data_IF_663865265079
#
_entry.id   IF_663865265079
#
_cell.length_a   1.000
_cell.length_b   1.000
_cell.length_c   1.000
_cell.angle_alpha   90.00
_cell.angle_beta   90.00
_cell.angle_gamma   90.00
#
_symmetry.space_group_name_H-M   'P 1'
#
loop_
_entity.id
_entity.type
_entity.pdbx_description
1 polymer ?
#
# COMPACT_ATOMS: atom_id res chain seq x y z
N UNK A 1 4.13 7.68 -18.48
CA UNK A 1 2.98 6.57 -17.58
C UNK A 1 2.71 7.30 -16.12
N UNK A 2 1.29 6.94 -15.79
CA UNK A 2 0.98 7.52 -14.35
C UNK A 2 1.60 6.80 -13.34
N UNK A 3 2.06 7.96 -12.35
CA UNK A 3 2.87 7.64 -11.55
C UNK A 3 2.21 6.56 -10.14
N UNK A 4 1.08 6.40 -10.25
CA UNK A 4 0.31 5.46 -9.52
C UNK A 4 -0.24 4.17 -10.05
N UNK A 5 0.21 4.02 -11.35
CA UNK A 5 0.10 2.44 -11.87
C UNK A 5 1.40 1.73 -11.90
N UNK A 6 2.44 2.68 -12.12
CA UNK A 6 4.06 2.54 -11.66
C UNK A 6 3.94 2.10 -9.97
N UNK A 7 3.57 2.54 -9.25
CA UNK A 7 4.14 2.49 -7.84
C UNK A 7 2.60 1.00 -7.82
N UNK A 8 1.73 1.20 -8.22
CA UNK A 8 0.91 -0.41 -8.25
C UNK A 8 1.71 -1.81 -8.31
N UNK A 9 2.55 -0.91 -10.08
CA UNK A 9 3.20 -2.55 -10.40
C UNK A 9 4.32 -2.92 -9.67
N UNK A 10 5.31 -1.99 -8.97
CA UNK A 10 5.81 -1.94 -7.85
C UNK A 10 5.70 -2.70 -6.91
N UNK A 11 4.50 -1.86 -6.20
CA UNK A 11 4.30 -2.81 -4.98
C UNK A 11 3.23 -4.40 -5.17
N UNK A 12 2.76 -4.62 -5.87
CA UNK A 12 2.93 -5.82 -6.56
C UNK A 12 3.59 -6.83 -6.45
N UNK A 13 4.87 -5.68 -7.69
CA UNK A 13 6.07 -6.84 -7.45
C UNK A 13 6.99 -7.30 -6.49
N UNK A 14 6.87 -6.30 -5.45
CA UNK A 14 7.71 -6.00 -4.15
C UNK A 14 6.71 -7.36 -3.21
N UNK A 15 5.25 -7.41 -3.24
CA UNK A 15 4.40 -8.37 -2.74
C UNK A 15 4.77 -9.94 -2.71
N UNK A 16 4.73 -9.75 -4.35
CA UNK A 16 5.53 -10.80 -5.02
C UNK A 16 6.48 -11.89 -4.83
N UNK A 17 7.61 -10.99 -4.69
CA UNK A 17 8.85 -11.12 -4.42
C UNK A 17 9.10 -11.69 -3.09
N UNK A 18 8.62 -10.88 -2.06
CA UNK A 18 8.69 -11.35 -0.59
C UNK A 18 7.73 -12.65 -0.32
N UNK A 19 6.47 -13.02 -0.89
CA UNK A 19 5.78 -13.73 -1.03
C UNK A 19 6.40 -14.82 -1.10
N UNK A 20 7.63 -15.03 -2.22
CA UNK A 20 7.77 -16.08 -2.97
C UNK A 20 9.25 -16.10 -1.79
N UNK A 21 10.02 -15.15 -0.78
CA UNK A 21 11.11 -15.22 -0.07
C UNK A 21 10.66 -16.26 1.12
N UNK A 22 9.18 -15.72 1.78
CA UNK A 22 8.71 -16.27 2.44
C UNK A 22 8.52 -18.10 2.26
N UNK A 23 7.93 -18.35 0.98
CA UNK A 23 7.36 -19.40 0.97
C UNK A 23 8.96 -20.80 1.05
N UNK A 24 10.40 -20.05 0.84
CA UNK A 24 11.44 -20.71 0.78
C UNK A 24 12.50 -20.58 2.15
N UNK A 25 12.00 -20.01 3.05
CA UNK A 25 12.35 -19.31 4.29
C UNK A 25 13.92 -18.71 4.23
N UNK A 26 13.32 -17.56 2.93
CA UNK A 26 14.54 -17.02 2.89
C UNK A 26 14.45 -15.87 3.61
N UNK A 27 15.43 -15.04 4.09
CA UNK A 27 15.03 -13.75 4.51
C UNK A 27 14.47 -12.49 3.85
N UNK A 28 13.35 -11.77 4.54
CA UNK A 28 12.60 -10.63 3.45
C UNK A 28 13.40 -9.73 4.15
N UNK A 29 13.52 -8.93 3.31
CA UNK A 29 14.35 -7.51 2.86
C UNK A 29 13.37 -6.64 3.08
N UNK A 30 12.88 -6.81 4.03
CA UNK A 30 11.48 -5.25 4.18
C UNK A 30 11.84 -3.58 4.31
N UNK A 31 12.98 -3.91 4.90
CA UNK A 31 14.02 -2.21 4.63
C UNK A 31 14.28 -1.80 3.47
N UNK A 32 14.49 -3.21 2.72
CA UNK A 32 15.06 -2.04 1.32
C UNK A 32 13.56 -2.29 0.39
N UNK A 33 12.37 -2.82 0.57
CA UNK A 33 11.22 -2.88 -0.02
C UNK A 33 11.07 -1.35 0.09
N UNK A 34 11.16 -1.03 1.70
CA UNK A 34 10.34 0.29 2.25
C UNK A 34 11.26 1.51 1.35
N UNK A 35 12.68 1.49 1.56
CA UNK A 35 13.23 2.37 0.53
C UNK A 35 13.09 2.34 -0.38
N UNK A 36 13.17 1.76 -1.50
CA UNK A 36 12.58 1.74 -2.78
C UNK A 36 11.46 2.86 -3.28
N UNK A 37 10.33 2.24 -2.50
CA UNK A 37 9.16 2.66 -2.25
C UNK A 37 9.18 4.31 -1.93
N UNK A 38 9.81 4.75 -0.71
CA UNK A 38 10.23 5.42 0.10
C UNK A 38 10.47 6.70 -0.98
N UNK A 39 11.82 6.16 -1.89
CA UNK A 39 12.53 6.81 -2.49
C UNK A 39 11.38 7.66 -3.89
N UNK A 40 10.55 6.55 -4.34
CA UNK A 40 9.79 6.75 -5.52
C UNK A 40 8.97 7.74 -5.22
N UNK A 41 8.15 7.50 -4.22
CA UNK A 41 7.12 8.34 -3.34
C UNK A 41 7.60 9.51 -3.46
N UNK A 42 8.74 9.89 -2.48
CA UNK A 42 9.39 11.24 -2.73
C UNK A 42 9.95 12.13 -3.80
N UNK A 43 10.07 11.38 -4.99
CA UNK A 43 10.77 11.53 -5.94
C UNK A 43 9.28 12.16 -6.92
N UNK A 44 8.06 11.48 -6.68
CA UNK A 44 7.05 12.37 -7.36
C UNK A 44 6.40 13.62 -6.43
N UNK A 45 6.66 13.23 -5.07
CA UNK A 45 6.11 14.22 -3.96
C UNK A 45 6.30 15.20 -4.73
N UNK A 46 8.17 15.74 -4.70
CA UNK A 46 8.87 17.06 -5.14
C UNK A 46 8.11 17.30 -6.08
N UNK A 47 8.16 16.58 -7.25
CA UNK A 47 7.56 16.90 -8.67
C UNK A 47 5.61 18.06 -8.67
N UNK A 48 5.04 17.15 -7.61
CA UNK A 48 3.67 17.59 -7.19
C UNK A 48 3.99 18.80 -6.41
N UNK A 49 4.96 19.09 -5.61
CA UNK A 49 4.93 20.34 -4.68
C UNK A 49 5.36 21.50 -5.51
N UNK A 50 6.47 21.36 -6.77
CA UNK A 50 6.87 22.05 -7.58
C UNK A 50 5.87 22.73 -8.69
N UNK A 51 4.86 21.74 -8.76
CA UNK A 51 3.75 22.02 -10.03
C UNK A 51 2.22 22.72 -9.34
N UNK A 52 2.01 22.03 -8.61
CA UNK A 52 0.74 22.79 -7.51
C UNK A 52 0.56 22.67 -6.24
N UNK A 53 1.83 22.91 -5.45
CA UNK A 53 2.49 23.14 -3.64
C UNK A 53 2.05 22.36 -3.08
N UNK A 54 2.17 22.64 -1.62
CA UNK A 54 3.01 21.65 -0.83
C UNK A 54 1.37 20.56 0.10
N UNK A 55 0.15 21.25 -0.14
CA UNK A 55 -0.82 20.65 0.20
C UNK A 55 -1.29 19.43 -0.94
N UNK A 56 -1.01 20.04 -2.22
CA UNK A 56 -1.46 18.70 -3.28
C UNK A 56 -0.05 17.65 -3.29
N UNK A 57 1.27 18.21 -2.49
CA UNK A 57 2.05 17.15 -2.48
C UNK A 57 1.76 16.24 -1.32
N UNK A 58 1.26 16.91 -0.41
CA UNK A 58 0.93 15.87 1.29
C UNK A 58 -0.10 14.70 0.42
N UNK A 59 -1.15 16.11 -0.22
CA UNK A 59 -2.24 14.54 -0.32
C UNK A 59 -1.68 13.21 -1.17
N UNK A 60 -0.83 13.75 -2.17
CA UNK A 60 0.10 13.15 -3.50
C UNK A 60 0.58 11.90 -2.46
N UNK A 61 1.26 12.01 -1.64
CA UNK A 61 2.09 10.71 -0.49
C UNK A 61 1.16 10.64 0.33
N UNK A 62 0.04 11.08 0.84
CA UNK A 62 -0.83 10.07 1.67
C UNK A 62 -1.79 9.22 0.61
N UNK A 63 -2.00 9.44 -0.91
CA UNK A 63 -2.09 8.65 -1.57
C UNK A 63 -1.72 7.12 -1.59
N UNK A 64 -0.25 7.80 -2.35
CA UNK A 64 0.39 6.81 -2.79
C UNK A 64 0.90 5.74 -1.69
N UNK A 65 0.99 6.22 -0.54
CA UNK A 65 1.66 5.32 0.59
C UNK A 65 0.22 4.36 0.97
N UNK A 66 -1.18 4.54 0.56
CA UNK A 66 -2.13 3.72 0.75
C UNK A 66 -2.22 3.09 -0.19
N UNK A 67 -2.08 3.40 -1.34
CA UNK A 67 -2.03 2.58 -2.53
C UNK A 67 -1.06 1.47 -2.46
N UNK A 68 0.10 1.83 -1.95
CA UNK A 68 1.46 0.65 -1.45
C UNK A 68 1.16 -0.29 -0.81
N UNK A 69 0.14 0.57 0.16
CA UNK A 69 -0.21 -0.79 1.83
C UNK A 69 -0.87 -1.64 1.29
N UNK A 70 -1.97 -1.25 0.97
CA UNK A 70 -3.07 -1.92 -0.16
C UNK A 70 -2.80 -3.02 -1.32
N UNK A 71 -1.69 -2.90 -1.96
CA UNK A 71 -1.18 -3.72 -3.53
C UNK A 71 -0.44 -4.61 -2.83
N UNK A 72 0.74 -3.93 -1.77
CA UNK A 72 1.57 -4.96 -1.16
C UNK A 72 1.13 -5.86 -0.63
N UNK A 73 0.12 -5.49 0.50
CA UNK A 73 -0.10 -6.60 1.78
C UNK A 73 -1.20 -7.13 0.81
N UNK A 74 -2.38 -7.12 0.12
CA UNK A 74 -3.24 -7.85 -0.66
C UNK A 74 -2.58 -9.07 -1.52
N UNK A 75 -1.53 -8.29 -2.25
CA UNK A 75 -0.73 -9.12 -2.80
C UNK A 75 -0.06 -10.29 -2.46
N UNK A 76 0.67 -9.95 -1.62
CA UNK A 76 1.80 -10.63 -0.04
C UNK A 76 0.57 -11.76 0.39
N UNK A 77 -0.31 -11.66 0.69
CA UNK A 77 -1.47 -12.26 1.15
C UNK A 77 -1.87 -13.69 0.39
N UNK A 78 -2.02 -13.00 -0.61
CA UNK A 78 -2.75 -14.24 -2.04
C UNK A 78 -1.65 -15.12 -2.10
N UNK A 79 -0.11 -14.74 -2.61
CA UNK A 79 1.21 -15.45 -2.42
C UNK A 79 1.13 -16.40 -1.52
N UNK A 80 0.97 -15.92 0.10
CA UNK A 80 1.03 -16.98 1.11
C UNK A 80 0.06 -17.63 1.33
N UNK A 81 -0.77 -17.46 1.01
CA UNK A 81 -2.34 -18.34 1.54
C UNK A 81 -3.34 -18.79 0.33
N UNK A 82 -2.44 -18.60 -1.25
CA UNK A 82 -3.52 -18.95 -2.07
C UNK A 82 -4.20 -20.32 -2.08
N UNK A 83 -3.28 -21.10 -1.47
CA UNK A 83 -4.40 -22.57 -0.97
C UNK A 83 -5.36 -22.71 -0.04
N UNK A 84 -5.38 -21.56 0.23
CA UNK A 84 -6.62 -21.57 1.53
C UNK A 84 -8.12 -20.80 0.60
N UNK A 85 -8.04 -20.35 -0.65
CA UNK A 85 -8.70 -19.11 -1.40
C UNK A 85 -8.52 -18.08 -1.52
N UNK A 86 -8.79 -17.41 -2.82
CA UNK A 86 -8.12 -15.99 -2.65
C UNK A 86 -9.29 -15.25 -1.58
N UNK A 87 -10.29 -15.13 -1.44
CA UNK A 87 -10.83 -14.41 -0.38
C UNK A 87 -10.14 -14.87 1.02
N UNK A 88 -10.50 -15.65 1.43
CA UNK A 88 -9.26 -16.04 2.65
C UNK A 88 -8.12 -15.53 2.84
N UNK A 89 -7.26 -15.87 1.92
CA UNK A 89 -6.28 -15.30 1.74
C UNK A 89 -6.23 -13.19 1.91
N UNK A 90 -6.71 -12.69 1.01
CA UNK A 90 -7.22 -11.28 1.33
C UNK A 90 -7.54 -10.95 2.57
N UNK A 91 -8.46 -11.67 3.22
CA UNK A 91 -9.06 -11.78 4.60
C UNK A 91 -7.75 -11.78 5.83
N UNK A 92 -6.71 -12.31 5.44
CA UNK A 92 -6.03 -12.76 6.28
C UNK A 92 -5.20 -11.48 7.26
N UNK A 93 -5.01 -11.68 8.49
CA UNK A 93 -4.94 -11.28 9.72
C UNK A 93 -3.97 -11.66 10.51
N UNK A 94 -2.35 -11.55 10.53
CA UNK A 94 -1.76 -12.20 11.43
C UNK A 94 -1.72 -11.81 12.61
N UNK A 95 -1.84 -13.21 13.27
CA UNK A 95 -2.36 -13.27 14.92
C UNK A 95 -1.27 -12.46 15.91
N UNK A 96 0.21 -12.35 15.03
CA UNK A 96 1.44 -11.33 15.76
C UNK A 96 1.90 -10.63 14.89
N UNK A 97 1.13 -9.38 14.78
CA UNK A 97 1.77 -8.29 13.63
C UNK A 97 2.95 -7.76 14.08
N UNK A 98 3.82 -7.61 13.31
CA UNK A 98 5.17 -7.20 13.55
C UNK A 98 5.17 -5.68 13.57
N UNK A 99 4.79 -5.22 12.43
CA UNK A 99 4.38 -3.69 11.97
C UNK A 99 3.43 -3.10 13.20
N UNK A 100 3.90 -1.64 13.05
CA UNK A 100 3.05 -0.38 14.26
C UNK A 100 1.71 -0.62 13.47
N UNK A 101 1.64 -0.54 11.98
CA UNK A 101 -0.03 0.04 11.15
C UNK A 101 -0.92 -1.49 11.18
N UNK A 102 0.14 -2.63 11.15
CA UNK A 102 -0.76 -4.45 11.38
C UNK A 102 -1.25 -4.33 12.94
N UNK A 103 -0.98 -3.48 14.05
CA UNK A 103 -0.94 -3.73 15.11
C UNK A 103 -2.19 -2.61 15.41
N UNK A 104 -2.29 -1.51 15.14
CA UNK A 104 -2.90 -0.81 15.28
C UNK A 104 -4.58 -1.14 14.02
N UNK A 105 -3.99 -1.70 12.98
CA UNK A 105 -5.45 -2.28 12.05
C UNK A 105 -5.86 -3.43 12.88
N UNK A 106 -5.29 -4.28 13.06
CA UNK A 106 -5.78 -5.46 14.34
C UNK A 106 -6.83 -4.68 15.15
N UNK A 107 -5.82 -3.67 16.28
CA UNK A 107 -6.60 -3.41 17.23
C UNK A 107 -7.69 -2.73 17.30
N UNK A 108 -7.95 -1.99 16.14
CA UNK A 108 -9.08 -1.38 15.37
C UNK A 108 -10.15 -2.74 14.66
N UNK A 109 -9.83 -3.35 14.18
CA UNK A 109 -10.36 -4.07 13.29
C UNK A 109 -11.09 -5.49 13.42
N UNK A 110 -9.57 -6.23 14.66
CA UNK A 110 -9.64 -7.51 15.20
C UNK A 110 -8.97 -8.30 13.95
N UNK A 111 -10.05 -9.18 13.71
CA UNK A 111 -9.32 -10.49 12.69
C UNK A 111 -10.04 -9.97 10.95
N UNK A 112 -10.74 -9.09 11.06
CA UNK A 112 -11.45 -7.86 9.46
C UNK A 112 -10.27 -8.01 8.70
N UNK A 113 -9.32 -8.70 7.89
CA UNK A 113 -8.37 -7.78 7.03
C UNK A 113 -9.24 -7.30 5.40
N UNK A 114 -10.39 -7.18 5.93
CA UNK A 114 -11.07 -6.48 4.51
C UNK A 114 -11.19 -4.76 5.09
N UNK A 115 -11.55 -4.82 6.15
CA UNK A 115 -12.21 -3.21 6.37
C UNK A 115 -11.02 -2.23 6.42
N UNK A 116 -9.90 -2.63 7.07
CA UNK A 116 -8.57 -1.87 6.60
C UNK A 116 -8.66 -1.45 5.16
N UNK A 117 -8.71 -2.35 4.42
CA UNK A 117 -8.58 -2.10 2.52
C UNK A 117 -9.24 -1.11 2.14
N UNK A 118 -10.85 -1.93 2.54
CA UNK A 118 -12.03 -1.18 2.24
C UNK A 118 -11.93 0.43 2.72
N UNK A 119 -11.48 0.83 4.00
CA UNK A 119 -11.47 2.21 4.68
C UNK A 119 -10.71 2.14 3.74
N UNK A 120 -9.13 2.51 3.09
CA UNK A 120 -7.82 2.90 2.50
C UNK A 120 -8.55 3.38 1.30
N UNK A 121 -9.14 2.08 0.25
CA UNK A 121 -9.59 2.76 -0.95
C UNK A 121 -10.39 3.38 -0.90
N UNK A 122 -11.84 4.07 -0.10
CA UNK A 122 -12.36 4.88 -0.09
C UNK A 122 -11.44 5.96 0.36
N UNK A 123 -10.60 6.73 1.00
CA UNK A 123 -10.04 7.40 1.31
C UNK A 123 -8.71 7.54 0.40
N UNK A 124 -8.17 6.88 -0.32
CA UNK A 124 -8.08 7.38 -1.90
C UNK A 124 -8.53 7.97 -2.87
N UNK A 125 -10.07 7.13 -2.77
CA UNK A 125 -10.59 7.58 -4.27
C UNK A 125 -10.97 9.18 -3.30
N UNK A 126 -11.68 9.30 -2.53
CA UNK A 126 -11.73 10.32 -1.89
C UNK A 126 -10.92 11.89 -1.86
N UNK A 127 -9.64 11.34 -1.66
CA UNK A 127 -8.48 12.55 -2.41
C UNK A 127 -8.23 12.81 -3.27
N UNK A 128 -8.49 11.59 -4.51
CA UNK A 128 -8.10 11.72 -5.82
C UNK A 128 -9.00 12.63 -6.23
N UNK A 129 -10.31 12.72 -5.55
CA UNK A 129 -11.72 13.54 -6.25
C UNK A 129 -11.74 14.82 -5.44
N UNK A 130 -11.02 15.02 -4.28
CA UNK A 130 -10.62 16.52 -3.74
C UNK A 130 -9.81 16.70 -4.58
N UNK A 131 -8.41 16.15 -5.10
CA UNK A 131 -7.71 17.24 -5.60
C UNK A 131 -7.90 17.19 -7.14
N UNK A 132 -8.38 16.75 -7.72
CA UNK A 132 -9.23 16.71 -8.86
C UNK A 132 -10.12 17.93 -9.14
N UNK A 133 -10.88 18.03 -8.06
CA UNK A 133 -11.42 19.17 -7.70
C UNK A 133 -11.23 20.60 -7.85
N UNK A 134 -9.86 20.61 -7.22
CA UNK A 134 -9.26 21.97 -6.85
C UNK A 134 -8.30 22.20 -8.16
N UNK A 135 -8.10 21.32 -8.96
CA UNK A 135 -7.06 21.35 -10.47
C UNK A 135 -7.89 21.95 -10.94
N UNK A 136 -9.30 22.17 -11.19
CA UNK A 136 -10.34 22.60 -12.14
C UNK A 136 -10.63 23.71 -11.72
N UNK A 137 -10.60 24.33 -10.59
CA UNK A 137 -10.89 25.75 -10.44
C UNK A 137 -9.67 26.78 -11.18
#
# INVERSE_FOLDING_TARGET
>A
MNPQIALIVFAAFFGIANGKAISVDARIRHGLNGVFVSVFIIFFAIQYYMLHGFWYSLGYVAIHLLIARVVFDTVLNIYRFHRRGLFSAINYVSENPKSIIDRIEKRIFGYNGYAPKIIYIIFIISLNLLIRWQTLK
#
